data_IF_954357842742
#
_entry.id   IF_954357842742
#
_cell.length_a   1.000
_cell.length_b   1.000
_cell.length_c   1.000
_cell.angle_alpha   90.00
_cell.angle_beta   90.00
_cell.angle_gamma   90.00
#
_symmetry.space_group_name_H-M   'P 1'
#
loop_
_entity.id
_entity.type
_entity.pdbx_description
1 polymer ?
#
# COMPACT_ATOMS: atom_id res chain seq x y z
N UNK A 1 14.79 52.14 -37.95
CA UNK A 1 16.20 51.22 -38.39
C UNK A 1 16.79 50.86 -36.81
N UNK A 2 16.66 49.89 -36.48
CA UNK A 2 17.18 48.76 -35.86
C UNK A 2 16.47 47.90 -35.17
N UNK A 3 16.68 46.66 -36.47
CA UNK A 3 15.99 45.78 -35.95
C UNK A 3 16.95 44.58 -35.48
N UNK A 4 17.01 43.37 -34.80
CA UNK A 4 17.68 42.53 -33.85
C UNK A 4 17.93 42.19 -32.69
N UNK A 5 17.86 41.79 -31.76
CA UNK A 5 18.23 40.41 -31.00
C UNK A 5 17.33 40.22 -29.82
N UNK A 6 16.43 38.93 -30.17
CA UNK A 6 16.59 37.46 -29.75
C UNK A 6 17.05 37.49 -28.28
N UNK A 7 15.78 36.85 -28.25
CA UNK A 7 15.45 35.63 -26.61
C UNK A 7 15.06 36.46 -25.52
N UNK A 8 13.69 36.35 -25.02
CA UNK A 8 13.76 35.84 -23.85
C UNK A 8 12.07 34.93 -24.11
N UNK A 9 12.00 33.59 -24.76
CA UNK A 9 11.14 32.96 -24.57
C UNK A 9 11.49 32.39 -23.44
N UNK A 10 11.63 32.72 -22.09
CA UNK A 10 11.73 31.85 -21.14
C UNK A 10 9.85 31.92 -20.61
N UNK A 11 8.85 31.26 -21.15
CA UNK A 11 7.75 30.49 -20.46
C UNK A 11 8.27 30.18 -18.84
N UNK A 12 7.54 30.84 -17.68
CA UNK A 12 7.97 30.08 -16.97
C UNK A 12 7.86 28.49 -16.64
N UNK A 13 9.15 27.94 -16.97
CA UNK A 13 9.38 26.52 -16.55
C UNK A 13 8.70 26.31 -15.04
N UNK A 14 7.64 26.41 -14.67
CA UNK A 14 7.27 25.88 -13.55
C UNK A 14 6.76 24.88 -13.15
N UNK A 15 8.25 24.40 -12.78
CA UNK A 15 7.86 23.03 -11.55
C UNK A 15 7.62 21.90 -12.07
N UNK A 16 7.80 21.06 -13.28
CA UNK A 16 7.44 19.86 -13.66
C UNK A 16 8.25 19.14 -13.57
N UNK A 17 9.40 18.87 -13.09
CA UNK A 17 10.34 17.66 -12.76
C UNK A 17 9.60 17.54 -11.45
N UNK A 18 8.45 16.88 -11.39
CA UNK A 18 8.31 16.01 -10.10
C UNK A 18 9.57 15.26 -10.44
N UNK A 19 10.15 14.63 -9.62
CA UNK A 19 11.35 13.92 -9.76
C UNK A 19 10.30 12.20 -8.91
N UNK A 20 9.62 11.56 -10.54
CA UNK A 20 9.07 10.30 -10.10
C UNK A 20 9.57 9.36 -9.24
N UNK A 21 9.71 9.05 -7.88
CA UNK A 21 10.36 8.65 -7.03
C UNK A 21 9.38 7.80 -7.22
N UNK A 22 9.98 6.50 -6.89
CA UNK A 22 9.00 5.11 -7.01
C UNK A 22 8.50 5.54 -5.52
N UNK A 23 7.02 4.91 -5.26
CA UNK A 23 6.48 5.35 -3.94
C UNK A 23 5.76 3.57 -4.46
N UNK A 24 5.92 3.09 -2.93
CA UNK A 24 4.67 2.07 -2.76
C UNK A 24 3.78 2.32 -2.33
N UNK A 25 2.69 1.40 -2.77
CA UNK A 25 1.31 1.86 -2.60
C UNK A 25 0.62 0.50 -2.51
N UNK A 26 0.10 0.38 -1.07
CA UNK A 26 -0.17 -0.75 0.31
C UNK A 26 -1.49 -1.58 -0.61
N UNK A 27 -1.46 -2.42 -0.83
CA UNK A 27 -2.65 -3.33 -1.31
C UNK A 27 -2.77 -4.61 -1.02
N UNK A 28 -4.06 -5.00 -0.79
CA UNK A 28 -4.33 -6.39 -0.49
C UNK A 28 -5.82 -6.56 -0.73
N UNK A 29 -6.43 -8.07 -0.68
CA UNK A 29 -7.55 -8.76 -0.87
C UNK A 29 -7.52 -9.72 -0.16
N UNK A 30 -9.34 -9.74 0.33
CA UNK A 30 -9.32 -10.50 1.35
C UNK A 30 -10.10 -11.73 0.56
N UNK A 31 -10.57 -13.17 1.14
CA UNK A 31 -10.84 -13.97 0.41
C UNK A 31 -12.47 -14.25 0.98
N UNK A 32 -12.85 -13.25 1.91
CA UNK A 32 -13.80 -13.75 2.44
C UNK A 32 -14.00 -12.49 3.53
N UNK A 33 -14.77 -11.92 3.30
CA UNK A 33 -14.60 -10.20 4.63
C UNK A 33 -15.78 -10.64 5.61
N UNK A 34 -16.89 -11.79 5.71
CA UNK A 34 -17.25 -12.25 6.60
C UNK A 34 -16.98 -13.65 6.55
N UNK A 35 -17.03 -14.22 7.58
CA UNK A 35 -16.58 -15.53 7.61
C UNK A 35 -17.13 -16.66 8.95
N UNK A 36 -16.97 -17.48 9.65
CA UNK A 36 -17.42 -18.12 10.75
C UNK A 36 -15.91 -18.26 11.57
N UNK A 37 -15.84 -18.39 12.61
CA UNK A 37 -15.18 -18.79 13.80
C UNK A 37 -14.48 -19.87 13.15
N UNK A 38 -13.10 -20.15 13.14
CA UNK A 38 -12.17 -21.24 12.88
C UNK A 38 -12.31 -21.70 11.16
N UNK A 39 -12.72 -20.84 10.10
CA UNK A 39 -12.62 -20.45 8.52
C UNK A 39 -11.18 -19.70 8.21
N UNK A 40 -10.38 -20.48 7.53
CA UNK A 40 -9.11 -20.22 6.83
C UNK A 40 -9.84 -19.11 5.93
N UNK A 41 -8.81 -17.93 6.67
CA UNK A 41 -8.94 -16.24 5.51
C UNK A 41 -7.74 -16.42 4.71
N UNK A 42 -7.51 -16.10 3.37
CA UNK A 42 -6.53 -15.81 3.13
C UNK A 42 -6.09 -14.22 2.88
N UNK A 43 -5.42 -13.44 2.80
CA UNK A 43 -5.18 -12.48 2.79
C UNK A 43 -3.92 -11.93 1.31
N UNK A 44 -4.17 -11.93 0.50
CA UNK A 44 -3.59 -11.66 -0.58
C UNK A 44 -2.96 -9.88 -0.78
N UNK A 45 -1.37 -9.85 -1.22
CA UNK A 45 -0.52 -9.00 -1.15
C UNK A 45 -1.05 -8.50 -3.06
N UNK A 46 -1.69 -7.14 -2.73
CA UNK A 46 -1.27 -7.15 -4.51
C UNK A 46 -0.57 -5.45 -4.93
N UNK A 47 0.50 -5.58 -3.45
CA UNK A 47 1.25 -4.01 -3.54
C UNK A 47 1.89 -3.74 -4.38
N UNK A 48 2.13 -2.38 -4.59
CA UNK A 48 2.90 -2.03 -6.17
C UNK A 48 3.97 -1.20 -5.99
N UNK A 49 5.20 -1.13 -6.47
CA UNK A 49 6.16 -0.43 -6.11
C UNK A 49 6.91 -0.93 -7.64
N UNK A 50 7.07 0.67 -8.19
CA UNK A 50 7.60 1.08 -9.16
C UNK A 50 9.70 0.84 -9.17
N UNK A 51 9.47 0.83 -7.83
CA UNK A 51 11.12 0.80 -7.62
C UNK A 51 11.82 -0.37 -7.38
N UNK A 52 11.04 -1.57 -8.05
CA UNK A 52 11.38 -3.19 -7.41
C UNK A 52 10.79 -3.68 -6.46
N UNK A 53 11.12 -4.73 -5.67
CA UNK A 53 10.48 -5.29 -4.46
C UNK A 53 10.92 -4.59 -3.32
N UNK A 54 9.05 -4.22 -2.37
CA UNK A 54 9.62 -3.51 -1.05
C UNK A 54 9.35 -4.61 -0.21
N UNK A 55 9.81 -4.33 1.21
CA UNK A 55 8.88 -5.11 2.61
C UNK A 55 7.62 -5.19 2.95
N UNK A 56 6.98 -5.56 3.30
CA UNK A 56 5.52 -5.37 3.84
C UNK A 56 5.32 -6.15 5.05
N UNK A 57 4.68 -5.63 5.88
CA UNK A 57 4.32 -6.13 7.26
C UNK A 57 2.62 -6.19 7.80
N UNK A 58 2.24 -6.98 7.84
CA UNK A 58 0.75 -7.28 8.28
C UNK A 58 0.36 -6.86 9.14
N UNK A 59 -0.48 -7.08 9.93
CA UNK A 59 -1.08 -6.52 11.27
C UNK A 59 -2.49 -7.13 10.94
N UNK A 60 -2.78 -8.44 11.49
CA UNK A 60 -4.13 -9.08 11.43
C UNK A 60 -5.16 -8.27 12.31
N UNK A 61 -4.91 -7.81 13.11
CA UNK A 61 -5.72 -7.19 14.13
C UNK A 61 -6.09 -8.15 16.03
N UNK A 62 -5.57 -9.07 15.07
CA UNK A 62 -5.95 -9.85 16.73
C UNK A 62 -4.18 -10.29 17.30
N UNK A 63 -3.25 -9.31 17.40
CA UNK A 63 -2.25 -9.14 17.84
C UNK A 63 -1.13 -10.15 16.84
N UNK A 64 -1.41 -10.84 15.95
CA UNK A 64 -0.03 -11.43 15.20
C UNK A 64 -0.42 -10.29 13.99
N UNK A 65 1.16 -10.65 13.81
CA UNK A 65 2.23 -9.69 12.72
C UNK A 65 2.84 -10.70 11.69
N UNK A 66 2.62 -10.51 10.68
CA UNK A 66 3.16 -11.30 9.74
C UNK A 66 4.36 -10.10 8.70
N UNK A 67 5.39 -10.86 8.47
CA UNK A 67 6.69 -9.86 7.47
C UNK A 67 6.57 -10.39 6.29
N UNK A 68 6.74 -9.87 5.22
CA UNK A 68 6.96 -10.33 3.87
C UNK A 68 6.16 -10.98 3.30
N UNK A 69 4.63 -11.40 3.66
CA UNK A 69 3.67 -12.52 2.88
C UNK A 69 3.06 -11.99 1.83
N UNK A 70 3.46 -12.66 0.80
CA UNK A 70 2.59 -12.31 -0.45
C UNK A 70 1.05 -13.25 -0.22
N UNK A 71 0.55 -14.44 0.17
CA UNK A 71 -0.39 -14.64 0.57
C UNK A 71 -0.72 -15.18 2.29
N UNK A 72 -1.27 -14.31 3.07
CA UNK A 72 -0.89 -14.75 4.45
C UNK A 72 -2.26 -15.38 4.71
N UNK A 73 -2.35 -16.90 5.25
CA UNK A 73 -3.06 -17.55 5.83
C UNK A 73 -3.52 -17.62 7.51
N UNK A 74 -4.68 -17.36 7.96
CA UNK A 74 -5.15 -16.93 8.93
C UNK A 74 -6.34 -17.19 9.40
N UNK A 75 -6.52 -17.99 10.67
CA UNK A 75 -7.75 -18.09 11.25
C UNK A 75 -8.37 -17.32 12.48
N UNK A 76 -9.33 -17.01 12.52
CA UNK A 76 -9.88 -16.38 13.88
C UNK A 76 -10.52 -17.16 15.05
N UNK A 77 -10.30 -17.14 16.45
CA UNK A 77 -11.11 -18.12 17.32
C UNK A 77 -11.80 -17.47 17.99
N UNK A 78 -11.94 -16.47 17.77
CA UNK A 78 -13.40 -15.27 18.44
C UNK A 78 -13.93 -14.84 17.33
N UNK A 79 -15.43 -14.44 17.54
CA UNK A 79 -15.69 -13.86 17.27
C UNK A 79 -15.88 -12.44 17.51
N UNK A 80 -15.97 -11.30 16.32
CA UNK A 80 -15.59 -9.86 16.40
C UNK A 80 -15.35 -9.15 15.11
N UNK A 81 -14.99 -8.12 15.10
CA UNK A 81 -14.05 -7.15 14.19
C UNK A 81 -13.09 -7.21 14.06
N UNK A 82 -12.38 -7.48 12.79
CA UNK A 82 -10.88 -7.24 13.32
C UNK A 82 -10.65 -6.27 11.90
N UNK A 83 -9.64 -5.08 12.44
CA UNK A 83 -8.69 -4.14 11.42
C UNK A 83 -7.40 -4.89 10.82
N UNK A 84 -7.73 -5.73 9.53
CA UNK A 84 -6.36 -6.20 8.93
C UNK A 84 -5.89 -4.70 8.57
N UNK A 85 -4.16 -4.77 8.32
CA UNK A 85 -3.51 -4.11 7.92
C UNK A 85 -2.27 -4.91 7.44
N UNK A 86 -2.15 -4.28 5.94
CA UNK A 86 -0.43 -3.89 4.97
C UNK A 86 -0.06 -3.12 5.17
N UNK A 87 1.11 -2.77 6.06
CA UNK A 87 2.30 -1.65 5.71
C UNK A 87 3.15 -2.12 4.47
N UNK A 88 3.75 -0.82 3.43
CA UNK A 88 4.71 -1.24 3.09
C UNK A 88 5.74 0.33 2.88
N UNK A 89 6.93 -0.13 2.42
CA UNK A 89 8.15 1.14 2.80
C UNK A 89 8.29 2.15 3.84
N UNK A 90 9.44 2.36 4.05
CA UNK A 90 10.17 2.59 5.22
C UNK A 90 9.54 4.28 6.03
N UNK A 91 9.72 5.05 7.22
CA UNK A 91 9.23 6.07 7.43
C UNK A 91 9.05 6.86 7.05
N UNK A 92 9.32 7.24 5.63
CA UNK A 92 9.43 8.89 4.64
C UNK A 92 8.54 8.15 3.79
N UNK A 93 8.51 6.90 3.20
CA UNK A 93 7.56 6.92 1.65
C UNK A 93 7.33 5.18 1.85
N UNK A 94 6.07 5.41 2.92
CA UNK A 94 5.73 4.43 3.06
C UNK A 94 4.15 4.37 2.67
N UNK A 95 3.02 3.37 2.51
CA UNK A 95 2.15 3.64 2.55
C UNK A 95 1.33 2.51 3.51
N UNK A 96 0.32 2.39 3.76
CA UNK A 96 -0.87 1.66 4.52
C UNK A 96 -2.40 1.56 3.76
N UNK A 97 -2.29 0.08 3.57
CA UNK A 97 -4.01 0.06 3.26
C UNK A 97 -4.69 -0.92 4.30
N UNK A 98 -5.68 -0.36 4.82
CA UNK A 98 -6.59 -0.97 5.90
C UNK A 98 -7.82 -1.31 6.00
N UNK A 99 -8.25 -2.88 6.18
CA UNK A 99 -9.45 -3.43 5.68
C UNK A 99 -10.34 -3.46 6.92
N UNK A 100 -11.46 -4.35 7.15
CA UNK A 100 -11.95 -4.89 8.21
C UNK A 100 -12.70 -6.13 7.62
N UNK A 101 -12.57 -7.43 8.72
CA UNK A 101 -12.81 -7.92 8.44
C UNK A 101 -14.12 -8.53 9.55
N UNK A 102 -14.93 -9.36 9.73
CA UNK A 102 -16.26 -9.86 10.38
C UNK A 102 -16.16 -10.90 10.57
N UNK A 103 -16.05 -11.42 11.93
CA UNK A 103 -16.23 -12.74 12.49
C UNK A 103 -17.22 -13.27 13.38
N UNK A 104 -18.46 -14.38 13.23
CA UNK A 104 -19.16 -14.92 13.48
C UNK A 104 -19.39 -16.30 13.68
#
# INVERSE_FOLDING_TARGET
>A
MKIQKIILLIIFVQCAISCNRPHPTACFTISKPTANIGDTIIFTNCTDYDGGSTSTVWHLGDTQIVNNGENVQHIYNIAGQYSVSIETGGRSDGDTQTKRITIQ
#
